data_IF_990298339920
#
_entry.id   IF_990298339920
#
_cell.length_a   1.000
_cell.length_b   1.000
_cell.length_c   1.000
_cell.angle_alpha   90.00
_cell.angle_beta   90.00
_cell.angle_gamma   90.00
#
_symmetry.space_group_name_H-M   'P 1'
#
loop_
_entity.id
_entity.type
_entity.pdbx_description
1 polymer ?
#
# COMPACT_ATOMS: atom_id res chain seq x y z
N UNK A 1 0.21 50.43 -44.60
CA UNK A 1 0.88 49.80 -43.16
C UNK A 1 -0.30 49.18 -42.45
N UNK A 2 0.41 47.87 -42.12
CA UNK A 2 -0.60 47.28 -41.40
C UNK A 2 -0.67 47.28 -39.64
N UNK A 3 -1.24 47.70 -39.00
CA UNK A 3 -1.86 47.91 -38.15
C UNK A 3 -0.96 46.66 -37.17
N UNK A 4 0.09 46.77 -36.22
CA UNK A 4 0.53 45.43 -35.38
C UNK A 4 -0.77 45.43 -34.19
N UNK A 5 -1.51 44.76 -34.13
CA UNK A 5 -2.57 44.33 -32.97
C UNK A 5 -0.77 43.94 -31.42
N UNK A 6 -1.28 45.04 -30.80
CA UNK A 6 -0.77 44.33 -29.63
C UNK A 6 -1.39 44.04 -28.87
N UNK A 7 -1.45 42.56 -28.85
CA UNK A 7 -2.31 41.25 -27.88
C UNK A 7 -1.34 41.97 -26.54
N UNK A 8 -2.31 42.72 -25.46
CA UNK A 8 -2.30 42.65 -24.35
C UNK A 8 -1.67 41.50 -23.55
N UNK A 9 -0.52 41.01 -23.10
CA UNK A 9 -0.41 39.72 -22.81
C UNK A 9 -0.95 39.63 -21.18
N UNK A 10 -2.01 39.54 -20.77
CA UNK A 10 -2.37 39.32 -19.46
C UNK A 10 -1.14 38.27 -18.92
N UNK A 11 -0.65 38.92 -17.76
CA UNK A 11 0.71 38.14 -17.63
C UNK A 11 -0.06 38.26 -16.32
N UNK A 12 -0.05 36.77 -15.68
CA UNK A 12 -0.38 35.68 -14.31
C UNK A 12 1.01 35.46 -14.04
N UNK A 13 0.95 36.58 -12.93
CA UNK A 13 2.37 35.76 -11.93
C UNK A 13 2.47 34.22 -12.28
N UNK A 14 3.48 33.82 -11.58
CA UNK A 14 4.21 32.30 -11.04
C UNK A 14 3.30 32.16 -9.83
N UNK A 15 3.49 32.56 -9.44
CA UNK A 15 3.23 32.14 -7.61
C UNK A 15 1.51 32.13 -8.16
N UNK A 16 0.63 32.67 -8.47
CA UNK A 16 -0.75 32.55 -9.30
C UNK A 16 -1.03 31.13 -9.67
N UNK A 17 -0.15 30.80 -10.99
CA UNK A 17 -0.47 29.77 -11.68
C UNK A 17 0.06 28.93 -10.58
N UNK A 18 1.24 28.81 -9.79
CA UNK A 18 1.23 27.60 -8.42
C UNK A 18 0.60 27.47 -8.20
N UNK A 19 -0.32 28.15 -7.27
CA UNK A 19 -1.52 27.86 -6.71
C UNK A 19 -2.74 27.32 -6.96
N UNK A 20 -2.85 28.25 -8.54
CA UNK A 20 -4.65 26.89 -9.46
C UNK A 20 -3.76 25.92 -10.07
N UNK A 21 -2.78 25.68 -10.31
CA UNK A 21 -2.15 24.33 -10.50
C UNK A 21 -2.69 23.27 -8.97
N UNK A 22 -2.19 23.97 -7.82
CA UNK A 22 -2.46 23.06 -6.75
C UNK A 22 -3.81 22.43 -6.63
N UNK A 23 -4.56 23.10 -7.04
CA UNK A 23 -5.86 22.68 -6.95
C UNK A 23 -6.50 21.66 -7.68
N UNK A 24 -5.82 21.38 -8.75
CA UNK A 24 -5.59 20.70 -9.88
C UNK A 24 -5.92 19.11 -9.57
N UNK A 25 -6.38 18.52 -10.03
CA UNK A 25 -6.28 16.91 -9.87
C UNK A 25 -5.02 16.63 -10.68
N UNK A 26 -3.90 15.22 -10.35
CA UNK A 26 -3.09 14.79 -10.95
C UNK A 26 -3.42 14.59 -12.38
N UNK A 27 -4.70 14.00 -13.21
CA UNK A 27 -4.53 13.51 -14.28
C UNK A 27 -4.87 14.93 -15.20
N UNK A 28 -5.14 16.08 -14.68
CA UNK A 28 -5.44 17.48 -15.04
C UNK A 28 -3.65 18.06 -15.29
N UNK A 29 -3.11 17.89 -14.38
CA UNK A 29 -1.95 17.91 -14.43
C UNK A 29 -0.80 17.33 -15.10
N UNK A 30 -0.89 16.16 -15.29
CA UNK A 30 -0.55 15.76 -16.32
C UNK A 30 -0.68 16.34 -17.91
N UNK A 31 -1.82 16.50 -18.03
CA UNK A 31 -2.23 17.05 -19.32
C UNK A 31 -2.07 18.23 -19.63
N UNK A 32 -1.83 19.15 -18.64
CA UNK A 32 -1.62 20.56 -18.39
C UNK A 32 0.42 20.67 -18.93
N UNK A 33 0.52 20.02 -18.52
CA UNK A 33 2.56 19.64 -19.26
C UNK A 33 2.81 20.16 -20.52
N UNK A 34 1.12 20.22 -21.01
CA UNK A 34 1.75 20.30 -22.36
C UNK A 34 1.21 21.51 -22.98
N UNK A 35 0.76 22.53 -22.34
CA UNK A 35 -0.06 24.23 -22.93
C UNK A 35 1.25 25.11 -22.87
N UNK A 36 2.08 25.04 -22.24
CA UNK A 36 3.50 26.09 -21.80
C UNK A 36 4.40 25.79 -21.09
N UNK A 37 5.52 26.44 -21.45
CA UNK A 37 7.17 25.53 -20.98
C UNK A 37 6.69 26.07 -19.00
N UNK A 38 6.35 27.32 -18.99
CA UNK A 38 6.16 27.42 -17.40
C UNK A 38 5.44 27.00 -16.73
N UNK A 39 4.41 26.08 -17.00
CA UNK A 39 3.16 25.48 -16.73
C UNK A 39 4.31 24.09 -16.49
N UNK A 40 4.87 23.30 -17.44
CA UNK A 40 5.42 22.16 -17.12
C UNK A 40 6.50 22.51 -16.52
N UNK A 41 7.25 22.90 -16.57
CA UNK A 41 8.30 23.59 -15.42
C UNK A 41 7.93 23.42 -13.93
N UNK A 42 6.94 24.22 -13.62
CA UNK A 42 6.27 24.01 -12.03
C UNK A 42 5.84 22.70 -12.35
N UNK A 43 4.75 22.40 -12.42
CA UNK A 43 4.40 20.75 -12.39
C UNK A 43 5.63 19.87 -12.47
N UNK A 44 6.32 19.98 -12.83
CA UNK A 44 7.23 19.21 -12.52
C UNK A 44 8.61 19.69 -11.67
N UNK A 45 8.49 20.69 -10.81
CA UNK A 45 9.58 20.81 -10.13
C UNK A 45 9.32 19.83 -9.04
N UNK A 46 10.31 19.85 -8.14
CA UNK A 46 9.87 19.03 -6.85
C UNK A 46 9.33 19.67 -5.90
N UNK A 47 9.39 20.58 -5.59
CA UNK A 47 8.49 21.28 -4.59
C UNK A 47 7.01 21.02 -4.47
N UNK A 48 6.89 21.81 -5.98
CA UNK A 48 5.47 21.82 -6.31
C UNK A 48 4.74 19.76 -5.73
N UNK A 49 5.29 19.29 -7.12
CA UNK A 49 5.19 17.50 -6.56
C UNK A 49 5.05 17.28 -4.94
N UNK A 50 5.88 17.69 -4.25
CA UNK A 50 5.77 17.39 -2.38
C UNK A 50 4.71 17.96 -1.90
N UNK A 51 4.06 19.55 -2.23
CA UNK A 51 3.46 20.23 -2.13
C UNK A 51 2.03 20.04 -2.30
N UNK A 52 1.84 19.29 -3.86
CA UNK A 52 0.70 18.90 -4.55
C UNK A 52 0.27 17.47 -3.46
N UNK A 53 1.21 16.53 -3.61
CA UNK A 53 0.90 15.16 -2.66
C UNK A 53 0.52 15.00 -1.34
N UNK A 54 1.53 16.33 -0.53
CA UNK A 54 0.83 16.51 0.80
C UNK A 54 -0.40 17.00 0.88
N UNK A 55 -0.79 17.75 -0.08
CA UNK A 55 -2.33 18.33 -0.29
C UNK A 55 -3.68 17.27 -0.15
N UNK A 56 -3.25 16.55 -1.46
CA UNK A 56 -4.12 15.69 -2.15
C UNK A 56 -4.14 14.15 -1.14
N UNK A 57 -3.29 14.01 -0.35
CA UNK A 57 -3.37 12.85 0.28
C UNK A 57 -4.66 12.76 1.22
N UNK A 58 -4.84 14.23 1.51
CA UNK A 58 -5.97 14.31 2.70
C UNK A 58 -7.50 14.07 1.88
N UNK A 59 -7.61 14.44 0.52
CA UNK A 59 -8.68 15.41 0.17
C UNK A 59 -9.67 13.75 -0.68
N UNK A 60 -9.02 12.91 -1.08
CA UNK A 60 -9.58 11.68 -1.89
C UNK A 60 -8.52 10.40 -1.60
N UNK A 61 -9.57 9.55 -0.99
CA UNK A 61 -8.84 8.07 -1.33
C UNK A 61 -9.24 7.39 -2.53
N UNK A 62 -8.72 7.06 -3.48
CA UNK A 62 -8.60 6.18 -4.13
C UNK A 62 -7.85 5.03 -3.57
N UNK A 63 -8.89 3.67 -4.64
CA UNK A 63 -7.89 2.40 -3.94
C UNK A 63 -7.71 1.97 -4.80
N UNK A 64 -6.41 0.80 -4.69
CA UNK A 64 -5.61 0.12 -5.83
C UNK A 64 -6.40 -1.53 -5.49
N UNK A 65 -7.17 -2.00 -6.04
CA UNK A 65 -7.78 -3.56 -6.19
C UNK A 65 -7.05 -4.44 -7.10
N UNK A 66 -6.82 -5.36 -6.53
CA UNK A 66 -6.18 -6.80 -7.77
C UNK A 66 -7.64 -7.90 -6.94
N UNK A 67 -7.57 -8.31 -8.89
CA UNK A 67 -8.90 -8.97 -9.03
C UNK A 67 -7.96 -10.29 -9.64
N UNK A 68 -8.36 -11.45 -8.86
CA UNK A 68 -8.34 -12.84 -10.00
C UNK A 68 -9.01 -12.82 -10.64
N UNK A 69 -8.62 -13.45 -12.12
CA UNK A 69 -9.53 -13.99 -12.95
C UNK A 69 -8.73 -15.69 -12.95
N UNK A 70 -9.98 -16.09 -12.12
CA UNK A 70 -9.49 -17.84 -11.65
C UNK A 70 -9.66 -19.16 -12.95
N UNK A 71 -10.70 -18.56 -13.99
CA UNK A 71 -10.38 -18.75 -15.38
C UNK A 71 -9.11 -18.92 -16.16
N UNK A 72 -8.40 -17.22 -15.89
CA UNK A 72 -7.44 -17.40 -16.80
C UNK A 72 -6.29 -17.59 -15.81
N UNK A 73 -6.19 -17.68 -14.55
CA UNK A 73 -5.02 -17.20 -13.48
C UNK A 73 -4.48 -16.39 -13.66
N UNK A 74 -4.86 -15.17 -14.17
CA UNK A 74 -3.92 -13.80 -14.15
C UNK A 74 -4.76 -12.91 -13.40
N UNK A 75 -4.20 -11.96 -12.65
CA UNK A 75 -4.39 -11.33 -11.98
C UNK A 75 -4.66 -9.60 -12.59
N UNK A 76 -4.82 -8.79 -12.48
CA UNK A 76 -6.04 -7.69 -12.90
C UNK A 76 -5.88 -6.69 -11.75
N UNK A 77 -5.40 -5.46 -11.82
CA UNK A 77 -5.64 -3.93 -11.10
C UNK A 77 -6.60 -3.10 -11.73
N UNK A 78 -6.81 -2.28 -10.36
CA UNK A 78 -7.93 -1.38 -10.73
C UNK A 78 -8.42 -0.47 -9.60
N UNK A 79 -7.95 1.11 -10.30
CA UNK A 79 -8.29 2.08 -9.38
C UNK A 79 -9.92 2.22 -9.77
N UNK A 80 -10.47 2.53 -8.11
CA UNK A 80 -11.88 2.51 -7.81
C UNK A 80 -11.99 3.82 -6.65
N UNK A 81 -12.81 4.89 -7.09
CA UNK A 81 -12.35 6.23 -6.04
C UNK A 81 -13.39 5.68 -4.64
N UNK A 82 -12.88 6.04 -3.43
CA UNK A 82 -13.94 5.84 -2.62
C UNK A 82 -15.27 6.48 -3.03
N UNK A 83 -16.53 5.98 -2.76
CA UNK A 83 -17.40 6.22 -2.77
C UNK A 83 -18.20 7.64 -1.64
N UNK A 84 -18.92 8.33 -2.65
CA UNK A 84 -19.80 9.36 -1.40
C UNK A 84 -20.74 8.93 -0.49
N UNK A 85 -21.35 9.41 -0.09
CA UNK A 85 -22.14 8.80 1.02
C UNK A 85 -23.45 8.41 0.31
N UNK A 86 -23.66 8.72 -0.78
CA UNK A 86 -24.89 8.34 -1.82
C UNK A 86 -24.58 7.10 -2.78
N UNK A 87 -23.36 7.08 -3.38
CA UNK A 87 -23.40 6.17 -4.24
C UNK A 87 -22.83 4.71 -4.16
N UNK A 88 -23.44 3.97 -4.71
CA UNK A 88 -23.64 1.94 -4.44
C UNK A 88 -22.25 1.41 -5.17
N UNK A 89 -22.36 2.53 -6.35
CA UNK A 89 -21.58 1.90 -7.59
C UNK A 89 -20.77 2.82 -7.96
N UNK A 90 -19.54 2.34 -8.07
CA UNK A 90 -18.10 3.08 -8.38
C UNK A 90 -18.01 3.03 -9.42
N UNK A 91 -17.21 4.09 -10.00
CA UNK A 91 -16.26 3.93 -11.09
C UNK A 91 -14.79 3.55 -11.16
N UNK A 92 -14.50 2.41 -11.69
CA UNK A 92 -13.73 1.40 -11.88
C UNK A 92 -12.79 1.60 -13.02
N UNK A 93 -11.46 1.95 -13.32
CA UNK A 93 -10.68 2.63 -14.31
C UNK A 93 -9.11 0.69 -14.07
N UNK A 94 -9.41 0.10 -15.15
CA UNK A 94 -8.50 -1.48 -15.10
C UNK A 94 -7.16 -0.47 -15.55
N UNK A 95 -5.94 -0.77 -14.46
CA UNK A 95 -4.56 -0.49 -14.72
C UNK A 95 -3.67 -1.31 -15.57
N UNK A 96 -3.32 -0.58 -16.86
CA UNK A 96 -2.45 -1.06 -17.10
C UNK A 96 -0.84 -1.76 -16.66
N UNK A 97 -1.01 -3.26 -16.29
CA UNK A 97 0.40 -3.55 -15.66
C UNK A 97 1.48 -2.97 -16.80
N UNK A 98 2.57 -2.85 -16.00
CA UNK A 98 3.77 -2.74 -16.40
C UNK A 98 4.59 -3.96 -17.62
N UNK A 99 4.92 -4.19 -18.98
CA UNK A 99 5.53 -4.81 -19.64
C UNK A 99 6.43 -5.70 -18.58
N UNK A 100 6.47 -7.17 -19.30
CA UNK A 100 6.96 -8.44 -18.69
C UNK A 100 6.12 -8.87 -16.97
N UNK A 101 5.67 -8.18 -16.71
CA UNK A 101 4.53 -9.00 -15.64
C UNK A 101 4.15 -10.08 -15.71
N UNK A 102 4.45 -11.03 -14.98
CA UNK A 102 4.05 -12.36 -15.21
C UNK A 102 2.58 -12.19 -14.97
N UNK A 103 1.55 -11.46 -15.11
CA UNK A 103 0.43 -11.81 -14.57
C UNK A 103 -0.49 -12.72 -13.18
N UNK A 104 0.98 -12.90 -12.68
CA UNK A 104 0.57 -12.66 -10.69
C UNK A 104 1.39 -12.35 -9.89
N UNK A 105 0.75 -11.27 -9.28
CA UNK A 105 0.83 -10.07 -7.85
C UNK A 105 0.74 -10.92 -6.86
N UNK A 106 2.10 -11.04 -6.25
CA UNK A 106 2.61 -11.26 -5.24
C UNK A 106 2.41 -10.26 -4.49
N UNK A 107 3.31 -9.12 -4.24
CA UNK A 107 3.32 -7.97 -3.46
C UNK A 107 2.39 -6.71 -4.78
N UNK A 108 1.84 -6.09 -3.73
CA UNK A 108 1.57 -4.81 -4.32
C UNK A 108 1.24 -3.33 -2.56
N UNK A 109 1.93 -2.56 -2.91
CA UNK A 109 1.43 -1.66 -2.25
C UNK A 109 2.34 -0.49 -2.60
N UNK A 110 1.60 0.92 -1.80
CA UNK A 110 2.14 2.17 -2.56
C UNK A 110 2.56 2.81 -1.46
N UNK A 111 3.90 4.02 -1.63
CA UNK A 111 4.36 5.27 -1.19
C UNK A 111 4.26 6.16 -1.39
N UNK A 112 3.82 7.06 -1.08
CA UNK A 112 3.57 8.95 -1.43
C UNK A 112 3.54 8.83 -3.07
N UNK A 113 2.45 7.98 -3.36
CA UNK A 113 1.17 7.63 -5.14
C UNK A 113 2.38 6.86 -5.83
N UNK A 114 3.46 6.30 -5.51
CA UNK A 114 4.26 5.32 -6.33
C UNK A 114 4.12 4.07 -5.45
N UNK A 115 3.58 3.51 -6.71
CA UNK A 115 3.28 1.73 -6.12
C UNK A 115 4.65 0.97 -6.50
N UNK A 116 4.93 0.07 -5.43
CA UNK A 116 5.85 -1.30 -5.47
C UNK A 116 4.97 -2.53 -5.96
N UNK A 117 5.15 -3.41 -7.08
CA UNK A 117 4.60 -4.36 -7.27
C UNK A 117 5.96 -5.65 -7.57
N UNK A 118 5.28 -6.56 -7.61
CA UNK A 118 6.20 -7.75 -7.75
C UNK A 118 5.65 -8.88 -8.14
N UNK A 119 6.09 -9.88 -9.24
CA UNK A 119 5.62 -11.15 -9.33
C UNK A 119 5.61 -12.30 -8.24
N UNK A 120 5.11 -13.74 -8.34
CA UNK A 120 4.86 -14.70 -7.88
C UNK A 120 6.16 -15.02 -7.05
N UNK A 121 7.15 -14.75 -8.03
CA UNK A 121 8.42 -15.26 -6.84
C UNK A 121 9.50 -14.09 -6.86
N UNK A 122 9.05 -12.65 -6.84
CA UNK A 122 9.51 -11.76 -6.32
C UNK A 122 11.14 -11.25 -7.11
N UNK A 123 10.88 -12.61 -8.19
CA UNK A 123 11.99 -12.46 -9.54
C UNK A 123 12.16 -10.69 -10.15
N UNK A 124 10.71 -10.30 -10.39
CA UNK A 124 10.60 -8.94 -11.13
C UNK A 124 9.84 -7.95 -10.01
N UNK A 125 10.84 -6.98 -9.68
CA UNK A 125 9.95 -5.99 -8.90
C UNK A 125 9.92 -4.63 -9.78
N UNK A 126 8.92 -4.26 -9.68
CA UNK A 126 8.50 -2.50 -10.49
C UNK A 126 8.43 -1.83 -9.20
N UNK A 127 8.76 -0.32 -9.70
CA UNK A 127 8.37 1.08 -8.91
C UNK A 127 7.47 1.44 -10.28
N UNK A 128 6.44 1.78 -9.77
CA UNK A 128 5.17 2.17 -10.80
C UNK A 128 4.41 3.31 -10.54
N UNK A 129 4.24 4.53 -11.31
CA UNK A 129 3.07 5.48 -10.76
C UNK A 129 1.88 5.28 -11.98
N UNK A 130 1.04 4.54 -11.56
CA UNK A 130 -0.25 4.67 -12.12
C UNK A 130 -0.88 6.09 -12.47
N UNK A 131 -0.66 6.75 -11.88
CA UNK A 131 -1.04 8.35 -12.65
C UNK A 131 -0.62 8.89 -13.71
N UNK A 132 0.77 8.75 -13.79
CA UNK A 132 1.85 9.32 -15.03
C UNK A 132 2.17 8.55 -16.12
N UNK A 133 1.54 7.18 -15.77
CA UNK A 133 1.88 5.82 -16.83
C UNK A 133 3.60 5.84 -16.27
N UNK A 134 4.15 5.72 -15.80
CA UNK A 134 5.47 5.54 -15.56
C UNK A 134 6.20 4.46 -14.46
N UNK A 135 7.21 3.80 -15.39
CA UNK A 135 7.88 2.72 -14.25
C UNK A 135 8.88 1.72 -14.52
N UNK A 136 9.63 1.33 -13.19
CA UNK A 136 11.20 1.27 -13.72
C UNK A 136 10.96 -0.41 -13.03
N UNK A 137 11.85 -1.10 -13.27
CA UNK A 137 12.42 -2.50 -13.31
C UNK A 137 13.55 -2.23 -12.63
N UNK A 138 13.35 -2.87 -11.04
CA UNK A 138 14.36 -2.81 -10.18
C UNK A 138 15.65 -3.92 -10.54
N UNK A 139 17.20 -3.39 -10.17
CA UNK A 139 17.81 -4.08 -10.89
C UNK A 139 17.62 -5.71 -10.40
N UNK A 140 18.34 -6.80 -10.68
CA UNK A 140 18.16 -7.79 -10.23
C UNK A 140 19.12 -7.84 -9.38
N UNK A 141 18.39 -8.65 -7.62
CA UNK A 141 18.78 -9.08 -6.55
C UNK A 141 20.20 -10.06 -7.26
N UNK A 142 21.46 -9.57 -5.97
CA UNK A 142 22.40 -10.52 -6.52
C UNK A 142 22.14 -12.64 -6.03
N UNK A 143 22.80 -12.91 -7.45
CA UNK A 143 21.76 -14.02 -7.83
C UNK A 143 22.57 -14.87 -6.46
N UNK A 144 21.49 -15.82 -5.60
CA UNK A 144 21.74 -16.45 -4.61
C UNK A 144 20.51 -17.87 -4.65
N UNK A 145 21.17 -18.72 -5.93
CA UNK A 145 20.14 -19.99 -6.42
C UNK A 145 19.35 -20.65 -4.94
N UNK A 146 19.55 -20.85 -4.01
CA UNK A 146 19.13 -21.20 -2.82
C UNK A 146 18.05 -20.21 -1.87
N UNK A 147 17.65 -19.24 -2.34
CA UNK A 147 17.17 -18.27 -1.79
C UNK A 147 15.59 -18.89 -1.70
N UNK A 148 14.54 -18.60 -0.55
CA UNK A 148 13.06 -18.27 -1.08
C UNK A 148 12.38 -17.34 -0.36
N UNK A 149 11.92 -16.74 -1.99
CA UNK A 149 11.22 -15.77 -1.42
C UNK A 149 10.04 -15.51 -0.57
N UNK A 150 10.42 -14.50 0.40
CA UNK A 150 8.96 -14.48 1.41
C UNK A 150 8.27 -13.35 1.32
N UNK A 151 8.79 -12.23 1.37
CA UNK A 151 7.78 -10.62 1.62
C UNK A 151 8.78 -9.48 0.91
N UNK A 152 8.39 -8.12 0.75
CA UNK A 152 8.17 -7.44 0.49
C UNK A 152 8.24 -6.09 1.42
N UNK A 153 8.72 -5.31 1.90
CA UNK A 153 8.12 -3.82 2.59
C UNK A 153 8.73 -2.66 1.41
N UNK A 154 7.27 -1.69 1.46
CA UNK A 154 7.92 -0.62 0.63
C UNK A 154 7.66 0.70 1.20
N UNK A 155 8.79 1.29 1.07
CA UNK A 155 8.68 3.09 2.02
C UNK A 155 9.37 3.74 1.20
N UNK A 156 9.25 5.34 2.40
CA UNK A 156 10.06 6.40 1.87
C UNK A 156 10.84 7.19 2.67
N UNK A 157 12.46 6.71 3.27
CA UNK A 157 12.65 7.81 4.06
C UNK A 157 12.87 8.91 3.93
N UNK A 158 12.16 9.85 4.13
CA UNK A 158 12.20 11.56 4.29
C UNK A 158 13.36 12.18 4.52
N UNK A 159 14.44 11.72 5.20
CA UNK A 159 15.46 12.00 5.60
C UNK A 159 16.67 12.32 4.66
N UNK A 160 16.57 10.88 3.87
CA UNK A 160 17.40 10.50 3.11
C UNK A 160 16.53 11.16 1.65
N UNK A 161 15.72 11.20 1.14
CA UNK A 161 15.02 11.67 0.71
C UNK A 161 14.69 10.52 -0.38
N UNK A 162 14.92 9.40 -0.09
CA UNK A 162 15.30 8.03 -1.02
C UNK A 162 13.53 7.12 -1.38
N UNK A 163 12.75 6.33 -1.85
CA UNK A 163 12.53 5.39 -2.39
C UNK A 163 13.24 4.01 -1.88
N UNK A 164 12.46 3.16 -0.96
CA UNK A 164 13.36 2.05 -0.52
C UNK A 164 12.43 0.60 -0.72
N UNK A 165 13.08 -0.39 -1.07
CA UNK A 165 12.61 -1.74 -0.76
C UNK A 165 13.07 -2.83 -0.17
N UNK A 166 12.22 -3.07 0.84
CA UNK A 166 12.84 -4.42 1.58
C UNK A 166 12.61 -5.45 0.96
N UNK A 167 13.44 -6.49 1.04
CA UNK A 167 13.37 -8.08 0.42
C UNK A 167 13.67 -8.96 1.32
N UNK A 168 12.67 -9.79 1.82
CA UNK A 168 12.87 -10.65 2.90
C UNK A 168 12.98 -12.45 2.34
N UNK A 169 13.67 -13.45 2.16
CA UNK A 169 14.37 -14.31 1.80
C UNK A 169 14.56 -15.08 2.60
N UNK A 170 14.44 -16.33 2.76
CA UNK A 170 15.17 -18.00 3.64
C UNK A 170 15.85 -18.56 2.45
N UNK A 171 17.31 -18.63 3.57
CA UNK A 171 17.59 -19.71 3.31
C UNK A 171 18.01 -20.68 3.72
N UNK A 172 17.38 -22.10 3.15
CA UNK A 172 17.48 -23.63 3.86
C UNK A 172 19.08 -23.65 4.13
N UNK A 173 18.81 -23.93 5.11
CA UNK A 173 20.37 -24.57 5.78
C UNK A 173 19.88 -26.10 6.53
N UNK A 174 20.53 -26.98 6.79
CA UNK A 174 20.45 -28.44 6.98
C UNK A 174 21.50 -28.15 8.23
N UNK A 175 21.02 -28.42 9.76
CA UNK A 175 21.36 -28.50 10.94
C UNK A 175 21.32 -29.46 11.70
N UNK A 176 22.09 -30.56 11.83
CA UNK A 176 21.26 -31.80 12.91
C UNK A 176 20.45 -32.28 11.92
N UNK A 177 20.46 -32.68 10.76
CA UNK A 177 19.16 -33.69 10.60
C UNK A 177 17.74 -32.69 10.45
N UNK A 178 18.17 -31.42 10.66
CA UNK A 178 16.64 -30.80 10.76
C UNK A 178 16.77 -29.46 9.70
N UNK A 179 15.67 -29.63 8.79
CA UNK A 179 15.45 -28.15 7.82
C UNK A 179 15.55 -27.34 8.51
N UNK A 180 16.09 -25.97 8.62
CA UNK A 180 15.95 -24.91 8.93
C UNK A 180 15.89 -23.69 7.95
N UNK A 181 15.28 -22.71 8.10
CA UNK A 181 15.65 -21.40 7.33
C UNK A 181 15.69 -20.24 8.32
N UNK A 182 17.06 -19.34 7.82
CA UNK A 182 17.65 -18.30 8.11
C UNK A 182 17.34 -17.32 7.33
N UNK A 183 16.54 -16.24 7.87
CA UNK A 183 16.37 -15.24 7.04
C UNK A 183 17.16 -14.38 6.87
N UNK A 184 17.31 -13.69 5.12
CA UNK A 184 18.01 -12.66 4.74
C UNK A 184 16.86 -11.75 4.40
N UNK A 185 17.51 -10.41 4.53
CA UNK A 185 17.42 -9.27 3.93
C UNK A 185 17.87 -8.38 2.92
N UNK A 186 17.44 -7.69 1.93
CA UNK A 186 18.18 -7.01 1.21
C UNK A 186 17.34 -5.81 0.83
N UNK A 187 18.08 -4.22 1.33
CA UNK A 187 17.59 -2.82 1.04
C UNK A 187 18.12 -2.52 -0.64
N UNK A 188 17.15 -2.34 -1.36
CA UNK A 188 16.94 -1.44 -2.67
C UNK A 188 17.18 -0.05 -2.35
N UNK A 189 17.93 1.09 -2.45
CA UNK A 189 17.94 2.47 -2.77
C UNK A 189 17.11 2.87 -3.80
N UNK A 190 16.33 3.68 -4.17
CA UNK A 190 16.04 4.26 -5.52
C UNK A 190 17.39 5.34 -5.57
N UNK A 191 17.78 5.92 -5.20
CA UNK A 191 18.75 7.01 -5.11
C UNK A 191 20.14 6.53 -5.92
N UNK A 192 20.40 5.21 -5.65
CA UNK A 192 21.60 4.56 -5.82
C UNK A 192 21.70 3.73 -6.87
N UNK A 193 20.39 3.38 -7.36
CA UNK A 193 19.97 2.19 -7.64
C UNK A 193 20.85 1.09 -7.73
N UNK A 194 20.31 0.50 -6.46
CA UNK A 194 21.32 -1.02 -6.09
C UNK A 194 20.87 -1.32 -4.75
N UNK A 195 20.91 -2.51 -4.94
CA UNK A 195 20.68 -3.57 -3.43
C UNK A 195 21.64 -3.68 -2.87
N UNK A 196 21.08 -3.32 -1.24
CA UNK A 196 22.63 -3.87 -0.05
C UNK A 196 21.83 -4.70 0.83
N UNK A 197 23.07 -5.74 1.09
CA UNK A 197 22.27 -6.58 2.05
C UNK A 197 21.89 -5.79 3.75
N UNK A 198 21.27 -5.99 4.29
CA UNK A 198 21.08 -5.66 6.08
C UNK A 198 20.52 -6.99 6.40
N UNK A 199 21.22 -6.85 7.59
CA UNK A 199 20.41 -7.84 8.85
C UNK A 199 19.25 -8.26 9.29
N UNK A 200 19.02 -9.17 9.59
CA UNK A 200 18.04 -9.17 10.30
C UNK A 200 18.19 -10.21 11.86
N UNK A 201 17.00 -9.41 12.53
CA UNK A 201 17.00 -9.72 13.82
C UNK A 201 17.61 -10.88 14.28
N UNK A 202 18.30 -11.11 15.18
CA UNK A 202 18.16 -13.14 15.08
C UNK A 202 17.05 -13.70 16.39
N UNK A 203 15.80 -12.30 16.96
CA UNK A 203 15.12 -12.80 17.91
C UNK A 203 13.57 -13.03 16.65
N UNK A 204 14.10 -12.64 15.25
CA UNK A 204 13.25 -12.89 14.58
C UNK A 204 12.55 -14.60 14.02
N UNK A 205 11.08 -14.92 14.40
CA UNK A 205 11.13 -16.71 14.19
C UNK A 205 9.94 -16.53 12.48
N UNK A 206 11.22 -18.20 12.27
CA UNK A 206 11.12 -18.38 10.95
C UNK A 206 10.57 -19.73 10.79
N UNK A 207 10.34 -20.30 11.79
CA UNK A 207 10.53 -21.57 11.83
C UNK A 207 8.78 -22.75 11.00
N UNK A 208 8.38 -21.74 10.14
CA UNK A 208 6.88 -22.27 9.30
C UNK A 208 6.67 -21.61 8.39
N UNK A 209 7.08 -20.43 7.91
CA UNK A 209 6.99 -19.81 6.93
C UNK A 209 6.60 -20.07 5.58
N UNK A 210 5.80 -20.95 5.43
CA UNK A 210 5.24 -20.98 3.45
C UNK A 210 4.21 -20.19 3.21
N UNK A 211 4.67 -19.38 1.52
CA UNK A 211 3.86 -18.83 1.00
C UNK A 211 3.02 -17.73 1.62
N UNK A 212 3.30 -17.10 2.55
CA UNK A 212 2.24 -16.29 3.52
C UNK A 212 1.85 -14.88 1.95
N UNK A 213 1.01 -14.41 2.22
CA UNK A 213 1.23 -12.83 1.81
C UNK A 213 1.33 -12.46 2.97
N UNK A 214 2.09 -11.29 2.72
CA UNK A 214 2.34 -9.93 3.79
C UNK A 214 1.80 -8.84 3.46
N UNK A 215 1.73 -7.94 5.10
CA UNK A 215 0.95 -6.43 5.11
C UNK A 215 2.09 -5.56 5.39
N UNK A 216 1.62 -4.43 5.42
CA UNK A 216 2.41 -3.61 6.19
C UNK A 216 2.01 -2.51 6.16
N UNK A 217 2.59 -1.54 6.74
CA UNK A 217 2.66 0.01 6.90
C UNK A 217 3.43 0.69 6.86
N UNK A 218 3.59 1.78 6.68
CA UNK A 218 4.11 3.23 7.24
C UNK A 218 3.92 4.23 8.18
N UNK A 219 4.95 3.81 9.14
CA UNK A 219 4.90 5.39 10.20
C UNK A 219 6.04 6.17 10.65
N UNK A 220 6.08 7.06 9.87
CA UNK A 220 7.42 8.00 10.43
C UNK A 220 8.98 7.22 10.06
N UNK A 221 8.83 6.93 8.93
CA UNK A 221 10.27 6.38 7.95
C UNK A 221 10.24 4.83 8.48
N UNK A 222 8.81 4.16 9.74
CA UNK A 222 9.39 2.94 9.97
C UNK A 222 8.38 1.97 9.17
N UNK A 223 8.75 0.68 8.58
CA UNK A 223 7.65 -0.44 7.76
C UNK A 223 7.68 -1.37 8.60
N UNK A 224 6.63 -1.34 9.30
CA UNK A 224 5.79 -2.36 9.62
C UNK A 224 5.34 -3.49 9.18
N UNK A 225 5.88 -4.76 9.43
CA UNK A 225 5.85 -5.91 8.40
C UNK A 225 5.04 -7.12 9.42
N UNK A 226 3.47 -7.54 9.20
CA UNK A 226 2.65 -8.53 9.28
C UNK A 226 2.82 -9.88 8.36
N UNK A 227 3.14 -10.92 8.80
CA UNK A 227 3.36 -11.93 8.13
C UNK A 227 2.57 -13.25 8.28
N UNK A 228 1.52 -13.68 7.36
CA UNK A 228 0.73 -14.44 8.41
C UNK A 228 1.37 -15.70 8.16
N UNK A 229 0.52 -16.33 9.59
CA UNK A 229 0.64 -17.03 10.93
C UNK A 229 1.83 -17.07 11.81
N UNK A 230 2.43 -15.28 11.89
CA UNK A 230 3.01 -14.95 13.00
C UNK A 230 2.72 -13.80 13.85
N UNK A 231 2.41 -14.73 15.24
CA UNK A 231 2.08 -13.55 16.28
C UNK A 231 3.19 -12.22 16.10
N UNK A 232 4.11 -12.22 14.83
CA UNK A 232 5.15 -11.00 15.70
C UNK A 232 4.80 -10.30 14.10
N UNK A 233 5.16 -8.75 14.31
CA UNK A 233 5.54 -7.88 13.86
C UNK A 233 6.98 -7.55 13.84
N UNK A 234 7.43 -7.38 12.27
CA UNK A 234 8.72 -6.76 12.53
C UNK A 234 8.64 -5.74 11.99
N UNK A 235 9.46 -4.76 12.12
CA UNK A 235 9.47 -3.20 11.94
C UNK A 235 11.23 -3.15 11.09
N UNK A 236 11.28 -2.28 10.77
CA UNK A 236 12.50 -1.69 10.30
C UNK A 236 12.52 -0.34 9.90
N UNK A 237 13.74 0.56 10.62
CA UNK A 237 13.78 1.89 10.43
C UNK A 237 14.62 2.24 9.39
N UNK A 238 13.65 2.60 8.22
CA UNK A 238 14.55 3.19 6.62
C UNK A 238 15.66 4.13 6.86
N UNK A 239 15.70 4.42 7.94
CA UNK A 239 17.18 5.49 7.52
C UNK A 239 18.15 5.23 8.70
N UNK A 240 17.75 4.91 9.94
CA UNK A 240 18.70 4.39 10.98
C UNK A 240 19.03 2.75 11.01
N UNK A 241 18.16 2.07 9.23
CA UNK A 241 18.35 0.55 9.33
C UNK A 241 18.67 -0.41 10.13
N UNK A 242 17.78 0.68 11.51
CA UNK A 242 17.94 -1.02 12.50
C UNK A 242 16.29 -1.77 12.67
N UNK A 243 16.19 -2.49 12.80
CA UNK A 243 15.34 -3.17 12.93
C UNK A 243 14.79 -4.45 14.14
N UNK A 244 14.02 -4.50 14.36
CA UNK A 244 13.49 -5.72 15.87
C UNK A 244 12.25 -6.07 15.24
N UNK A 245 11.61 -6.37 16.35
CA UNK A 245 10.43 -7.76 16.30
C UNK A 245 9.24 -6.99 17.92
N UNK A 246 7.90 -7.01 17.78
CA UNK A 246 7.34 -6.53 18.45
C UNK A 246 5.88 -7.82 18.28
N UNK A 247 5.58 -8.16 19.33
CA UNK A 247 4.60 -9.26 19.73
C UNK A 247 3.06 -8.80 19.74
N UNK A 248 2.07 -9.01 19.04
CA UNK A 248 0.61 -8.75 19.32
C UNK A 248 0.62 -9.00 20.83
N UNK A 249 -0.70 -8.34 21.66
CA UNK A 249 -0.75 -8.75 22.29
C UNK A 249 -1.41 -9.82 22.71
N UNK A 250 -0.90 -10.76 23.77
CA UNK A 250 -0.91 -12.03 23.84
C UNK A 250 -2.30 -12.18 25.46
N UNK A 251 -3.17 -12.54 24.73
CA UNK A 251 -3.93 -13.09 25.27
C UNK A 251 -5.02 -14.35 24.35
N UNK A 252 -4.96 -15.53 25.51
CA UNK A 252 -5.49 -16.89 24.85
C UNK A 252 -7.38 -16.87 24.54
N UNK A 253 -7.94 -15.74 24.94
CA UNK A 253 -8.69 -15.01 24.38
C UNK A 253 -9.08 -13.84 23.40
N UNK A 254 -8.23 -13.86 22.43
CA UNK A 254 -8.23 -12.97 21.50
C UNK A 254 -7.87 -12.98 20.22
N UNK A 255 -8.41 -13.14 18.96
CA UNK A 255 -8.20 -13.34 17.72
C UNK A 255 -8.26 -12.40 17.10
N UNK A 256 -7.12 -12.30 16.20
CA UNK A 256 -7.21 -10.92 14.99
C UNK A 256 -8.15 -10.97 13.91
N UNK A 257 -8.38 -9.62 13.67
CA UNK A 257 -9.45 -9.67 12.87
C UNK A 257 -9.00 -8.84 11.61
N UNK A 258 -8.06 -8.14 11.39
CA UNK A 258 -7.32 -7.35 10.31
C UNK A 258 -5.82 -7.50 10.51
N UNK A 259 -5.78 -7.10 9.29
CA UNK A 259 -3.95 -6.76 8.84
C UNK A 259 -4.14 -5.45 10.40
N UNK A 260 -2.81 -5.27 9.81
CA UNK A 260 -2.43 -4.05 10.84
C UNK A 260 -2.59 -2.71 10.01
N UNK A 261 -2.86 -1.53 10.80
CA UNK A 261 -2.88 -0.72 9.79
C UNK A 261 -2.63 0.75 10.66
N UNK A 262 -2.88 1.92 10.26
CA UNK A 262 -1.99 3.10 10.97
C UNK A 262 -3.15 3.76 11.38
N UNK A 263 -3.25 3.61 12.91
CA UNK A 263 -4.20 4.35 13.63
C UNK A 263 -3.61 5.37 13.64
N UNK A 264 -3.92 6.57 13.41
CA UNK A 264 -3.53 8.02 13.86
C UNK A 264 -1.77 8.31 14.28
N UNK A 265 -1.15 7.32 13.37
CA UNK A 265 0.60 7.64 13.74
C UNK A 265 1.31 6.62 14.57
N UNK A 266 0.33 4.87 14.65
CA UNK A 266 0.34 4.39 15.61
C UNK A 266 -0.17 2.82 14.73
N UNK A 267 0.78 1.36 14.81
CA UNK A 267 0.49 0.97 14.30
C UNK A 267 -0.85 0.21 15.05
N UNK A 268 -1.48 -0.41 14.72
CA UNK A 268 -3.17 -0.86 15.10
C UNK A 268 -3.69 -1.92 14.23
N UNK A 269 -4.50 -2.96 15.18
CA UNK A 269 -4.73 -3.67 14.31
C UNK A 269 -6.35 -4.31 15.64
N UNK A 270 -7.40 -5.02 14.71
CA UNK A 270 -8.65 -5.24 15.29
C UNK A 270 -8.60 -6.30 15.93
N UNK A 271 -8.77 -6.53 17.46
CA UNK A 271 -9.18 -8.30 17.96
C UNK A 271 -10.28 -8.24 18.09
N UNK A 272 -11.12 -9.60 18.13
CA UNK A 272 -12.09 -9.80 18.28
C UNK A 272 -11.70 -10.67 20.22
N UNK A 273 -13.19 -10.62 20.82
CA UNK A 273 -12.89 -11.12 22.30
C UNK A 273 -14.13 -11.90 23.31
N UNK A 274 -14.43 -13.19 23.81
CA UNK A 274 -15.50 -13.54 23.67
C UNK A 274 -16.05 -12.60 25.02
N UNK A 275 -17.48 -11.87 25.17
CA UNK A 275 -17.96 -11.16 25.91
C UNK A 275 -18.86 -12.06 27.25
N UNK A 276 -18.84 -11.76 28.24
CA UNK A 276 -19.79 -12.97 29.16
C UNK A 276 -21.06 -13.20 29.20
N UNK A 277 -21.36 -12.45 27.91
CA UNK A 277 -22.67 -13.62 27.16
C UNK A 277 -22.11 -14.43 26.14
N UNK A 278 -21.35 -14.26 25.53
CA UNK A 278 -20.86 -15.46 24.34
C UNK A 278 -21.08 -14.29 22.99
N UNK A 279 -21.28 -13.29 22.92
CA UNK A 279 -21.28 -12.25 22.41
C UNK A 279 -19.80 -11.88 21.70
N UNK A 280 -19.42 -11.85 20.42
CA UNK A 280 -18.05 -11.48 20.24
C UNK A 280 -17.91 -9.95 20.26
N UNK A 281 -16.83 -9.24 20.67
CA UNK A 281 -16.45 -7.77 20.72
C UNK A 281 -15.55 -7.66 20.10
N UNK A 282 -15.41 -6.63 19.43
CA UNK A 282 -14.64 -6.18 18.16
C UNK A 282 -13.82 -4.88 19.09
N UNK A 283 -12.48 -5.20 19.04
CA UNK A 283 -12.09 -3.72 19.91
C UNK A 283 -10.35 -3.53 19.11
N UNK A 284 -10.36 -2.02 18.77
CA UNK A 284 -9.10 -1.53 18.22
C UNK A 284 -7.88 -1.49 19.10
N UNK A 285 -6.66 -1.91 19.25
CA UNK A 285 -5.94 -1.87 19.79
C UNK A 285 -4.48 -1.39 19.29
N UNK A 286 -4.25 -0.18 19.72
CA UNK A 286 -2.66 0.19 19.13
C UNK A 286 -1.43 0.05 19.90
N UNK A 287 -0.30 -0.30 19.42
CA UNK A 287 1.11 -0.33 19.83
C UNK A 287 1.34 1.05 20.69
N UNK A 288 1.65 0.79 21.79
CA UNK A 288 2.49 2.11 22.51
C UNK A 288 3.41 1.94 22.69
N UNK A 289 4.72 3.42 22.26
CA UNK A 289 5.85 3.55 22.17
C UNK A 289 6.17 4.47 23.34
N UNK A 290 6.40 3.75 24.49
CA UNK A 290 6.27 4.94 26.17
C UNK A 290 7.52 5.75 25.86
N UNK A 291 8.61 5.83 24.46
CA UNK A 291 9.69 6.23 24.48
C UNK A 291 10.77 5.74 25.35
N UNK A 292 11.21 4.60 26.10
CA UNK A 292 11.68 4.10 26.96
C UNK A 292 12.18 2.52 26.50
N UNK A 293 11.92 2.18 25.18
CA UNK A 293 11.72 1.46 24.55
C UNK A 293 11.21 -0.18 24.55
N UNK A 294 10.28 0.15 25.72
CA UNK A 294 9.29 -0.68 25.82
C UNK A 294 8.01 -0.46 24.73
N UNK A 295 7.88 -1.97 24.29
CA UNK A 295 6.41 -1.09 23.56
C UNK A 295 5.19 -2.33 23.84
N UNK A 296 4.10 -1.85 24.39
CA UNK A 296 3.06 -2.37 24.66
C UNK A 296 1.81 -2.14 23.60
N UNK A 297 0.71 -3.04 23.64
CA UNK A 297 -0.42 -2.74 23.50
C UNK A 297 -1.48 -2.28 23.92
N UNK A 298 -1.97 -0.93 23.66
CA UNK A 298 -3.54 -0.62 24.45
C UNK A 298 -4.80 -0.74 23.55
N UNK A 299 -5.73 -0.89 24.69
CA UNK A 299 -7.16 -1.21 24.17
C UNK A 299 -7.62 0.54 24.07
N UNK A 300 -7.97 0.76 23.09
CA UNK A 300 -8.09 1.84 22.16
C UNK A 300 -10.00 2.50 22.55
N UNK A 301 -10.75 1.26 21.86
CA UNK A 301 -12.13 1.43 22.19
C UNK A 301 -12.92 0.21 21.57
N UNK A 302 -14.02 -0.25 21.90
CA UNK A 302 -14.86 -1.68 21.28
C UNK A 302 -15.65 -0.58 19.84
N UNK A 303 -15.81 -1.63 18.50
CA UNK A 303 -16.34 -1.15 17.73
C UNK A 303 -17.96 -1.47 17.77
N UNK A 304 -19.02 -1.05 17.83
CA UNK A 304 -20.60 -1.21 17.48
C UNK A 304 -20.44 -2.59 17.66
N UNK A 305 -21.43 -3.30 18.16
CA UNK A 305 -22.12 -5.03 18.27
C UNK A 305 -22.57 -5.38 17.19
N UNK A 306 -23.06 -4.29 16.02
CA UNK A 306 -24.24 -4.64 14.94
C UNK A 306 -22.96 -4.98 13.47
N UNK A 307 -21.70 -4.75 14.07
CA UNK A 307 -20.56 -5.24 12.95
C UNK A 307 -20.46 -6.66 12.68
N UNK A 308 -21.09 -7.66 11.93
CA UNK A 308 -20.98 -8.65 11.89
C UNK A 308 -19.32 -9.24 11.77
N UNK A 309 -18.67 -9.20 11.57
CA UNK A 309 -17.27 -9.11 11.45
C UNK A 309 -16.79 -10.62 11.73
N UNK A 310 -18.09 -11.98 12.08
CA UNK A 310 -17.82 -13.11 12.31
C UNK A 310 -17.17 -13.26 11.11
N UNK A 311 -17.65 -12.93 9.55
CA UNK A 311 -17.35 -13.66 8.72
C UNK A 311 -16.51 -13.32 7.53
N UNK A 312 -15.59 -11.81 7.82
CA UNK A 312 -15.43 -10.92 7.18
C UNK A 312 -14.19 -10.16 8.22
N UNK A 313 -12.70 -10.29 7.64
CA UNK A 313 -11.57 -9.44 8.03
C UNK A 313 -11.34 -8.41 7.21
N UNK A 314 -11.18 -7.78 7.91
CA UNK A 314 -10.42 -6.18 7.37
C UNK A 314 -9.50 -6.04 6.76
N UNK A 315 -9.29 -5.44 5.46
CA UNK A 315 -8.01 -5.53 4.80
C UNK A 315 -7.34 -4.19 4.79
N UNK A 316 -8.18 -2.94 5.06
CA UNK A 316 -7.88 -2.10 4.51
C UNK A 316 -8.30 -0.66 6.04
N UNK A 317 -7.36 0.34 6.49
CA UNK A 317 -7.85 1.40 6.76
C UNK A 317 -7.77 2.82 6.29
N UNK A 318 -8.24 3.77 5.95
CA UNK A 318 -8.48 4.67 4.71
C UNK A 318 -8.42 5.71 6.09
N UNK A 319 -8.64 6.05 7.02
CA UNK A 319 -8.37 7.20 7.86
C UNK A 319 -9.75 7.70 8.63
N UNK A 320 -9.54 8.56 8.86
CA UNK A 320 -11.25 9.33 9.57
C UNK A 320 -12.41 8.60 9.80
N UNK A 321 -12.07 7.11 10.19
CA UNK A 321 -13.32 6.76 10.22
C UNK A 321 -13.42 5.20 9.20
N UNK A 322 -12.82 5.15 8.25
CA UNK A 322 -13.19 4.15 7.21
C UNK A 322 -12.67 3.19 7.40
N UNK A 323 -13.10 1.45 7.37
CA UNK A 323 -12.75 0.69 7.13
C UNK A 323 -12.92 0.18 5.54
N UNK A 324 -12.37 -0.82 5.05
CA UNK A 324 -12.57 -1.54 3.60
C UNK A 324 -12.35 -3.17 3.75
N UNK A 325 -13.25 -3.86 3.57
CA UNK A 325 -13.28 -4.86 3.73
C UNK A 325 -13.85 -5.76 1.87
N UNK A 326 -13.18 -6.80 2.02
CA UNK A 326 -13.72 -7.48 0.70
C UNK A 326 -14.38 -8.50 1.02
N UNK A 327 -15.87 -9.21 0.68
CA UNK A 327 -16.05 -10.22 0.48
C UNK A 327 -15.63 -11.85 0.37
N UNK A 328 -14.35 -11.08 -0.75
CA UNK A 328 -13.64 -12.39 -1.70
C UNK A 328 -14.92 -12.51 -2.66
N UNK A 329 -15.66 -12.30 -3.29
CA UNK A 329 -16.81 -12.14 -4.29
C UNK A 329 -16.40 -10.88 -5.07
N UNK A 330 -17.25 -10.06 -4.72
CA UNK A 330 -17.56 -9.13 -5.86
C UNK A 330 -17.96 -8.05 -5.27
N UNK A 331 -17.69 -7.47 -4.05
CA UNK A 331 -18.06 -6.32 -2.91
C UNK A 331 -16.96 -5.99 -2.19
N UNK A 332 -17.38 -4.91 -2.01
CA UNK A 332 -16.18 -3.95 -1.38
C UNK A 332 -17.00 -3.15 -0.54
N UNK A 333 -16.95 -3.60 0.80
CA UNK A 333 -17.59 -2.88 2.23
C UNK A 333 -16.87 -1.96 2.58
N UNK A 334 -17.15 -0.73 2.70
CA UNK A 334 -17.33 0.30 3.24
C UNK A 334 -17.86 0.60 4.85
N UNK A 335 -16.72 0.72 5.74
CA UNK A 335 -17.58 1.13 6.97
C UNK A 335 -17.03 2.53 7.73
N UNK A 336 -18.04 2.96 7.92
CA UNK A 336 -17.76 4.15 8.99
C UNK A 336 -18.33 4.04 10.46
N UNK A 337 -17.41 3.51 11.06
CA UNK A 337 -17.17 3.34 12.54
C UNK A 337 -17.76 4.76 13.27
N UNK A 338 -17.70 5.51 13.16
CA UNK A 338 -17.67 7.07 13.72
C UNK A 338 -19.57 7.11 13.99
N UNK A 339 -19.89 7.04 12.49
CA UNK A 339 -20.95 6.93 11.89
C UNK A 339 -21.93 5.62 12.15
N UNK A 340 -21.26 4.87 12.63
CA UNK A 340 -21.98 3.41 12.46
C UNK A 340 -22.69 3.00 11.27
N UNK A 341 -22.09 3.45 9.86
CA UNK A 341 -23.06 3.23 8.75
C UNK A 341 -22.06 2.39 7.90
N UNK A 342 -22.84 1.58 7.14
CA UNK A 342 -21.68 0.61 6.24
C UNK A 342 -22.57 0.82 4.63
N UNK A 343 -21.73 1.23 3.89
CA UNK A 343 -22.09 1.31 2.09
C UNK A 343 -21.47 0.41 1.66
N UNK A 344 -22.19 -0.86 0.71
CA UNK A 344 -21.42 -1.97 0.34
C UNK A 344 -21.76 -1.31 -1.23
N UNK A 345 -20.18 -1.39 -1.85
CA UNK A 345 -20.28 -1.03 -3.55
C UNK A 345 -19.76 -2.25 -3.93
N UNK A 346 -20.67 -2.80 -4.92
CA UNK A 346 -20.78 -4.06 -5.60
C UNK A 346 -19.60 -3.26 -7.02
N UNK A 347 -18.53 -3.59 -7.13
CA UNK A 347 -17.51 -3.84 -8.30
C UNK A 347 -17.77 -4.34 -9.13
N UNK A 348 -17.97 -3.42 -10.50
CA UNK A 348 -18.39 -3.82 -12.05
C UNK A 348 -17.92 -5.25 -12.39
N UNK A 349 -16.39 -5.37 -12.13
CA UNK A 349 -15.54 -6.73 -12.68
C UNK A 349 -16.03 -7.59 -12.31
N UNK A 350 -16.96 -8.16 -11.61
CA UNK A 350 -18.01 -9.05 -12.03
C UNK A 350 -19.29 -9.11 -12.58
N UNK A 351 -19.19 -8.49 -13.59
CA UNK A 351 -20.25 -8.93 -14.37
C UNK A 351 -20.56 -10.29 -14.96
N UNK A 352 -21.44 -10.54 -14.56
CA UNK A 352 -22.73 -11.63 -14.86
C UNK A 352 -22.04 -12.23 -16.44
N UNK A 353 -21.58 -12.52 -16.86
CA UNK A 353 -21.63 -13.41 -18.11
C UNK A 353 -22.44 -14.72 -17.37
N UNK A 354 -23.63 -14.98 -17.51
CA UNK A 354 -24.87 -16.06 -17.34
C UNK A 354 -24.03 -17.52 -16.69
N UNK A 355 -24.00 -17.53 -15.29
CA UNK A 355 -24.18 -18.66 -14.58
C UNK A 355 -22.88 -19.30 -14.14
N UNK A 356 -21.87 -18.60 -14.30
CA UNK A 356 -20.29 -19.11 -13.39
C UNK A 356 -19.53 -17.75 -13.17
N UNK A 357 -19.51 -17.42 -11.55
CA UNK A 357 -18.70 -16.58 -11.30
C UNK A 357 -17.30 -16.63 -11.27
N UNK A 358 -16.63 -16.09 -12.11
CA UNK A 358 -14.95 -16.70 -12.16
C UNK A 358 -13.81 -15.98 -12.06
N UNK A 359 -14.06 -14.74 -11.28
CA UNK A 359 -13.29 -13.74 -10.30
C UNK A 359 -13.34 -13.62 -8.97
N UNK A 360 -12.47 -13.43 -8.09
CA UNK A 360 -12.39 -13.00 -6.81
C UNK A 360 -11.43 -12.16 -6.83
N UNK A 361 -12.13 -10.91 -5.48
CA UNK A 361 -11.15 -10.08 -5.10
C UNK A 361 -9.95 -10.86 -3.80
N UNK A 362 -8.41 -9.84 -4.45
CA UNK A 362 -7.83 -11.01 -3.56
C UNK A 362 -7.02 -9.67 -2.31
N UNK A 363 -7.00 -8.31 -2.95
CA UNK A 363 -6.40 -7.62 -1.86
C UNK A 363 -6.93 -5.86 -2.56
N UNK A 364 -7.11 -5.27 -1.37
CA UNK A 364 -7.43 -4.18 -1.16
C UNK A 364 -6.52 -2.85 -1.09
N UNK A 365 -6.34 -2.06 -1.40
CA UNK A 365 -4.69 -1.22 -1.17
C UNK A 365 -5.37 0.03 -1.08
N UNK A 366 -4.50 1.24 -0.11
CA UNK A 366 -4.96 2.76 -0.31
C UNK A 366 -4.31 3.11 -1.45
N UNK A 367 -4.32 4.06 -2.51
CA UNK A 367 -3.88 5.26 -3.09
C UNK A 367 -3.86 6.25 -3.17
N UNK A 368 -2.92 7.18 -3.39
CA UNK A 368 -3.32 8.88 -3.60
C UNK A 368 -2.00 9.02 -5.29
N UNK A 369 -2.82 9.53 -5.86
CA UNK A 369 -2.16 9.38 -7.18
C UNK A 369 -1.12 10.48 -7.05
N UNK A 370 -0.27 10.69 -8.15
CA UNK A 370 1.00 11.33 -7.40
C UNK A 370 1.97 11.65 -8.76
N UNK A 371 2.20 13.08 -9.23
CA UNK A 371 2.98 13.37 -10.24
C UNK A 371 4.59 13.37 -10.45
N UNK A 372 4.92 12.27 -9.14
CA UNK A 372 6.13 11.75 -8.30
C UNK A 372 6.87 10.84 -9.92
N UNK A 373 8.07 10.82 -9.87
CA UNK A 373 8.81 10.13 -11.16
C UNK A 373 10.49 9.99 -10.66
N UNK A 374 10.91 8.79 -10.70
CA UNK A 374 11.97 8.60 -10.10
C UNK A 374 13.53 8.32 -11.61
N UNK A 375 14.39 9.01 -11.48
CA UNK A 375 15.39 8.31 -12.54
C UNK A 375 15.15 6.89 -12.82
N UNK A 376 15.27 7.11 -14.19
CA UNK A 376 15.09 5.46 -14.79
C UNK A 376 13.75 5.38 -14.93
N UNK A 377 12.73 5.78 -14.52
CA UNK A 377 11.34 5.70 -15.15
C UNK A 377 11.24 5.82 -16.86
N UNK A 378 10.48 4.55 -17.21
CA UNK A 378 9.77 4.79 -18.65
C UNK A 378 8.83 5.09 -18.94
N UNK A 379 8.24 5.99 -19.30
CA UNK A 379 7.19 5.64 -20.20
C UNK A 379 5.96 4.15 -20.69
N UNK A 380 4.89 4.10 -20.19
CA UNK A 380 4.44 2.83 -20.22
C UNK A 380 3.51 3.33 -21.46
N UNK A 381 3.56 2.66 -23.27
CA UNK A 381 3.03 2.92 -24.01
C UNK A 381 1.38 2.30 -24.43
#
# INVERSE_FOLDING_TARGET
>A
MAKKIEMCSCYVPDEIIFQLLLLLPVQSLVRFKSVCKSWRSIISDPQFIETHTKQNSSLENTLLVVERDNKKFIENLYLINTPTSTQELVTQTKVCLPPQFGGKIRFVDHCNGLVCLSDKWLDVIFLWNPSTKQYKILPKKPKRETLIPMCLGFGFDSISNDYKVLSFSLLPVSQDGLDRYVPKAEMYSANADSWVEIEVPPTFKTSYIFYSESFHIKIGGVIYLELDGLDDILWFDLHNEASGVHMFPNSQTTHRKSNIFDFRGSVAAIFTSTGNGGESVYSIWALLDDGCGKVSWTKKFNLAPDLDFNKTWVDCFLGSGHFVTLNGVDECIFYDYLEKKEIKVRLQVAKAVEKQQTSTFKRVVKYTETLVSLQGFEQLK
#
